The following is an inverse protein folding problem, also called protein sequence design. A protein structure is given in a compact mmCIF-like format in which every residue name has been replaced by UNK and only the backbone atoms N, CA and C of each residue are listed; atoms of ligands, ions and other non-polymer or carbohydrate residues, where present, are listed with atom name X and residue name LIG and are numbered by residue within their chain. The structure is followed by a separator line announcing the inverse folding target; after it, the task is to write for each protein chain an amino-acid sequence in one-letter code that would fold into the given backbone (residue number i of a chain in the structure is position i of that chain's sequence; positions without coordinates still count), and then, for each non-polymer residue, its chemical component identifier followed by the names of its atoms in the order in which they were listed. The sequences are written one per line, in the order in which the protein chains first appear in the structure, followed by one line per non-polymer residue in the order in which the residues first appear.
data_IF_122944532117
#
_entry.id   IF_122944532117
#
_cell.length_a   1.000
_cell.length_b   1.000
_cell.length_c   1.000
_cell.angle_alpha   90.00
_cell.angle_beta   90.00
_cell.angle_gamma   90.00
#
_symmetry.space_group_name_H-M   'P 1'
#
loop_
_entity.id
_entity.type
_entity.pdbx_description
1 polymer ?
#
# COMPACT_ATOMS: atom_id res chain seq x y z
N UNK A 1 -2.43 -4.73 18.46
CA UNK A 1 -1.04 -4.41 17.13
C UNK A 1 0.05 -2.99 17.20
N UNK A 2 0.13 -2.84 18.54
CA UNK A 2 1.35 -1.60 17.89
C UNK A 2 1.93 -1.60 16.96
N UNK A 3 1.64 -0.34 16.41
CA UNK A 3 2.67 -0.39 15.28
C UNK A 3 4.14 -0.21 15.20
N UNK A 4 4.79 -0.85 14.87
CA UNK A 4 6.64 -1.09 15.15
C UNK A 4 6.88 -1.96 16.52
N UNK A 5 5.73 -2.20 17.55
CA UNK A 5 6.50 -3.63 18.28
C UNK A 5 7.29 -4.53 18.09
N UNK A 6 6.89 -5.15 16.59
CA UNK A 6 7.59 -5.93 15.89
C UNK A 6 9.51 -5.45 14.99
N UNK A 7 9.30 -4.64 14.99
CA UNK A 7 10.36 -3.91 14.56
C UNK A 7 11.79 -4.66 14.87
N UNK A 8 11.96 -4.82 16.02
CA UNK A 8 13.51 -5.43 16.62
C UNK A 8 13.58 -6.51 16.20
N UNK A 9 12.47 -7.65 16.02
CA UNK A 9 12.55 -8.56 15.76
C UNK A 9 12.66 -8.82 13.84
N UNK A 10 11.80 -8.18 13.30
CA UNK A 10 11.94 -8.26 11.69
C UNK A 10 13.40 -7.32 11.39
N UNK A 11 13.98 -6.50 12.74
CA UNK A 11 15.01 -5.99 12.12
C UNK A 11 16.46 -7.69 12.34
N UNK A 12 15.89 -8.57 13.19
CA UNK A 12 16.54 -9.65 13.61
C UNK A 12 16.47 -10.56 12.19
N UNK A 13 15.44 -10.78 12.15
CA UNK A 13 15.39 -11.94 10.64
C UNK A 13 16.14 -11.19 9.69
N UNK A 14 16.03 -9.45 9.41
CA UNK A 14 16.79 -9.52 7.99
C UNK A 14 18.40 -9.78 8.19
N UNK A 15 18.87 -9.65 9.43
CA UNK A 15 20.27 -10.14 9.79
C UNK A 15 20.57 -11.63 9.71
N UNK A 16 19.40 -12.29 10.35
CA UNK A 16 19.60 -14.13 9.96
C UNK A 16 19.56 -14.19 8.70
N UNK A 17 18.39 -13.66 8.08
CA UNK A 17 18.43 -14.22 6.45
C UNK A 17 19.63 -13.26 5.54
N UNK A 18 19.69 -12.11 5.66
CA UNK A 18 21.39 -12.04 5.48
C UNK A 18 22.68 -12.83 5.46
N UNK A 19 22.89 -13.06 6.43
CA UNK A 19 23.87 -14.60 7.02
C UNK A 19 23.53 -15.67 6.14
N UNK A 20 22.34 -16.25 5.83
CA UNK A 20 21.80 -17.26 4.82
C UNK A 20 22.37 -17.08 3.68
N UNK A 21 22.31 -15.61 3.33
CA UNK A 21 22.17 -15.49 1.72
C UNK A 21 20.68 -15.36 1.16
N UNK A 22 20.04 -15.52 1.97
CA UNK A 22 18.40 -15.92 1.46
C UNK A 22 17.89 -14.35 1.35
N UNK A 23 18.25 -13.44 0.33
CA UNK A 23 17.93 -12.11 -0.03
C UNK A 23 16.60 -11.94 -0.08
N UNK A 24 15.78 -13.06 -0.59
CA UNK A 24 14.46 -12.73 -0.92
C UNK A 24 13.71 -13.02 0.27
N UNK A 25 14.00 -13.85 0.80
CA UNK A 25 13.39 -14.26 2.07
C UNK A 25 12.25 -13.03 3.12
N UNK A 26 10.91 -13.90 2.99
CA UNK A 26 10.51 -13.10 3.93
C UNK A 26 10.34 -12.51 5.46
N UNK A 27 10.78 -11.22 6.07
CA UNK A 27 11.17 -11.01 7.10
C UNK A 27 9.96 -10.48 7.95
N UNK A 28 9.01 -9.79 7.32
CA UNK A 28 7.86 -9.76 8.46
C UNK A 28 7.03 -10.74 9.46
N UNK A 29 6.87 -10.05 10.39
CA UNK A 29 6.23 -11.04 11.61
C UNK A 29 5.13 -10.55 11.54
N UNK A 30 3.88 -11.14 11.62
CA UNK A 30 2.38 -11.44 11.70
C UNK A 30 1.45 -11.15 10.33
N UNK A 31 2.23 -11.11 9.04
CA UNK A 31 1.38 -10.93 8.12
C UNK A 31 0.70 -12.86 7.76
N UNK A 32 -0.64 -12.42 7.35
CA UNK A 32 -1.09 -13.62 6.98
C UNK A 32 -0.19 -13.70 5.32
N UNK A 33 -0.41 -15.86 5.79
CA UNK A 33 -0.07 -16.93 4.66
C UNK A 33 -1.00 -17.14 4.39
N UNK A 34 -1.05 -16.70 3.00
CA UNK A 34 -1.91 -17.48 1.89
C UNK A 34 -1.89 -18.25 0.71
N UNK A 35 -2.66 -19.26 1.23
CA UNK A 35 -2.04 -20.66 -0.39
C UNK A 35 -2.89 -19.75 -1.84
N UNK A 36 -2.32 -20.41 -2.73
CA UNK A 36 -2.81 -19.33 -3.56
C UNK A 36 -3.77 -19.81 -4.66
N UNK A 37 -4.59 -20.45 -4.43
CA UNK A 37 -6.34 -20.36 -3.86
C UNK A 37 -6.99 -19.05 -2.99
N UNK A 38 -6.49 -19.50 -1.69
CA UNK A 38 -7.22 -17.81 -1.01
C UNK A 38 -6.56 -16.56 -1.52
N UNK A 39 -5.18 -16.60 -2.20
CA UNK A 39 -5.12 -15.09 -3.04
C UNK A 39 -5.42 -14.45 -4.13
N UNK A 40 -6.28 -16.44 -4.67
CA UNK A 40 -6.95 -16.27 -6.08
C UNK A 40 -8.22 -15.48 -5.25
N UNK A 41 -8.94 -16.13 -4.96
CA UNK A 41 -10.52 -15.62 -4.14
C UNK A 41 -10.69 -14.12 -3.79
N UNK A 42 -9.72 -13.63 -2.70
CA UNK A 42 -9.35 -12.48 -2.54
C UNK A 42 -9.30 -11.62 -3.83
N UNK A 43 -8.41 -11.75 -5.13
CA UNK A 43 -8.60 -10.82 -6.09
C UNK A 43 -9.61 -11.07 -6.68
N UNK A 44 -10.57 -12.31 -7.16
CA UNK A 44 -11.58 -12.57 -7.57
C UNK A 44 -12.68 -11.64 -7.33
N UNK A 45 -12.87 -11.46 -5.42
CA UNK A 45 -13.45 -11.03 -4.74
C UNK A 45 -13.33 -9.16 -5.14
N UNK A 46 -12.27 -8.89 -5.12
CA UNK A 46 -11.92 -7.89 -5.25
C UNK A 46 -12.23 -7.02 -6.62
N UNK A 47 -12.13 -7.93 -7.82
CA UNK A 47 -12.56 -7.68 -9.10
C UNK A 47 -13.93 -6.95 -9.32
N UNK A 48 -14.75 -8.04 -8.61
CA UNK A 48 -16.50 -8.58 -8.36
C UNK A 48 -17.11 -7.31 -7.77
N UNK A 49 -16.65 -6.64 -6.54
CA UNK A 49 -17.14 -5.82 -5.77
C UNK A 49 -16.81 -4.40 -5.86
N UNK A 50 -15.58 -4.12 -6.58
CA UNK A 50 -14.80 -2.69 -6.40
C UNK A 50 -15.35 -1.69 -7.21
N UNK A 51 -16.48 -2.20 -8.05
CA UNK A 51 -17.74 -1.40 -8.85
C UNK A 51 -18.69 -1.04 -7.63
N UNK A 52 -19.12 -1.80 -6.74
CA UNK A 52 -20.40 -1.83 -6.53
C UNK A 52 -20.95 -0.82 -5.44
N UNK A 53 -22.11 -0.20 -4.85
CA UNK A 53 -22.50 0.35 -4.45
C UNK A 53 -22.09 -0.04 -3.14
N UNK A 54 -22.14 -1.04 -2.14
CA UNK A 54 -21.86 -1.26 -0.86
C UNK A 54 -19.91 -1.23 -0.95
N UNK A 55 -19.87 -1.53 -1.53
CA UNK A 55 -18.14 -1.72 -1.80
C UNK A 55 -17.72 0.01 -1.86
N UNK A 56 -18.30 1.04 -2.62
CA UNK A 56 -18.05 2.27 -2.52
C UNK A 56 -18.45 2.93 -1.43
N UNK A 57 -19.28 2.39 -0.81
CA UNK A 57 -19.73 3.42 0.82
C UNK A 57 -18.80 2.81 1.39
N UNK A 58 -17.90 1.67 1.86
CA UNK A 58 -17.31 1.02 2.67
C UNK A 58 -15.83 1.85 2.37
N UNK A 59 -15.99 2.05 1.09
CA UNK A 59 -14.42 2.50 0.61
C UNK A 59 -14.63 4.32 1.14
N UNK A 60 -15.76 4.86 1.21
CA UNK A 60 -16.00 5.88 1.31
C UNK A 60 -15.73 6.36 3.14
N UNK A 61 -16.26 5.38 3.93
CA UNK A 61 -15.81 5.62 5.19
C UNK A 61 -14.33 5.27 5.42
N UNK A 62 -13.95 3.89 4.82
CA UNK A 62 -12.02 3.79 5.24
C UNK A 62 -11.40 5.12 5.07
N UNK A 63 -11.67 5.68 3.55
CA UNK A 63 -11.02 7.48 3.64
C UNK A 63 -11.34 7.95 4.07
N UNK A 64 -12.25 7.86 5.09
CA UNK A 64 -12.50 9.22 5.85
C UNK A 64 -11.39 8.78 7.20
N UNK A 65 -11.81 7.93 7.66
CA UNK A 65 -10.82 6.97 8.71
C UNK A 65 -9.53 7.31 8.43
N UNK A 66 -8.88 7.03 7.22
CA UNK A 66 -7.62 7.04 6.93
C UNK A 66 -7.00 8.70 7.18
N UNK A 67 -7.54 9.50 6.22
CA UNK A 67 -7.37 10.84 6.84
C UNK A 67 -7.64 11.88 7.38
N UNK A 68 -8.51 11.11 8.52
CA UNK A 68 -8.65 11.63 9.64
C UNK A 68 -6.95 10.97 10.70
N UNK A 69 -7.10 10.04 10.34
CA UNK A 69 -5.50 10.00 11.13
C UNK A 69 -4.29 10.24 10.31
N UNK A 70 -4.30 10.25 8.68
CA UNK A 70 -3.37 11.16 8.47
C UNK A 70 -3.19 12.52 8.51
N UNK A 71 -3.73 13.11 9.16
CA UNK A 71 -4.05 14.71 9.54
C UNK A 71 -3.50 14.49 10.68
N UNK A 72 -3.98 13.69 11.64
CA UNK A 72 -3.14 13.96 13.21
C UNK A 72 -1.23 13.52 13.20
N UNK A 73 -1.64 12.15 12.20
CA UNK A 73 -0.19 12.06 12.37
C UNK A 73 0.69 12.92 11.70
N UNK A 74 0.39 13.79 10.79
CA UNK A 74 1.18 14.43 10.03
C UNK A 74 0.80 16.10 10.05
N UNK A 75 0.13 16.67 11.08
CA UNK A 75 0.45 17.92 10.90
C UNK A 75 1.27 18.94 11.40
N UNK A 76 2.22 18.28 11.64
CA UNK A 76 3.71 18.83 11.98
C UNK A 76 4.70 18.45 10.73
N UNK A 77 4.31 17.91 10.01
CA UNK A 77 5.01 16.73 8.46
C UNK A 77 5.83 18.47 7.60
N UNK A 78 6.82 18.38 7.22
CA UNK A 78 6.59 19.52 6.02
C UNK A 78 7.23 18.05 4.81
N UNK A 79 6.82 18.95 4.21
CA UNK A 79 7.28 18.46 3.05
C UNK A 79 8.22 19.63 2.25
N UNK A 80 9.28 19.10 1.66
CA UNK A 80 10.83 19.63 1.02
C UNK A 80 10.94 18.81 -0.38
N UNK A 81 11.11 19.70 -1.47
CA UNK A 81 11.22 19.59 -2.49
C UNK A 81 10.61 20.16 -3.34
N UNK A 82 11.35 19.95 -4.89
CA UNK A 82 10.57 20.65 -5.88
C UNK A 82 9.64 19.97 -6.69
N UNK A 83 7.93 20.02 -6.33
CA UNK A 83 7.87 19.19 -6.83
C UNK A 83 6.18 20.03 -7.47
N UNK A 84 6.38 20.24 -8.59
CA UNK A 84 4.55 20.56 -9.13
C UNK A 84 3.32 20.00 -9.19
N UNK A 85 2.85 20.57 -8.16
CA UNK A 85 1.42 19.71 -7.89
C UNK A 85 0.34 19.57 -8.85
N UNK A 86 0.89 20.60 -10.13
CA UNK A 86 -0.66 20.10 -11.39
C UNK A 86 -0.10 19.01 -11.82
N UNK A 87 1.27 18.47 -11.84
CA UNK A 87 1.59 17.08 -12.10
C UNK A 87 0.56 16.40 -11.99
N UNK A 88 0.35 15.61 -10.59
CA UNK A 88 -0.65 15.23 -9.57
C UNK A 88 -2.25 14.94 -10.34
N UNK A 89 -2.06 16.24 -11.10
CA UNK A 89 -3.79 16.24 -11.66
C UNK A 89 -3.64 15.61 -12.95
N UNK A 90 -2.90 15.09 -13.78
CA UNK A 90 -2.22 14.18 -14.81
C UNK A 90 -2.95 12.82 -14.94
N UNK A 91 -2.73 12.14 -13.40
CA UNK A 91 -2.46 10.68 -13.12
C UNK A 91 -1.14 10.17 -13.27
N UNK A 92 -1.21 10.12 -11.90
CA UNK A 92 0.86 9.51 -11.89
C UNK A 92 1.07 8.55 -10.94
N UNK A 93 2.00 7.72 -11.31
CA UNK A 93 2.86 7.14 -10.07
C UNK A 93 3.65 7.64 -9.33
N UNK A 94 3.16 7.31 -7.89
CA UNK A 94 4.42 7.59 -6.56
C UNK A 94 5.28 6.31 -6.79
N UNK A 95 6.63 6.23 -6.71
CA UNK A 95 6.97 5.74 -5.53
C UNK A 95 7.94 6.33 -5.01
N UNK A 96 7.97 5.36 -3.59
CA UNK A 96 8.40 5.76 -2.66
C UNK A 96 8.98 4.42 -1.58
N UNK A 97 10.31 5.33 -0.95
CA UNK A 97 10.89 3.84 -0.09
C UNK A 97 9.99 3.00 1.26
N UNK A 98 10.10 1.78 1.48
CA UNK A 98 9.38 1.40 2.12
C UNK A 98 10.50 0.78 3.55
N UNK A 99 10.01 1.77 4.98
CA UNK A 99 10.61 2.02 5.80
C UNK A 99 10.16 2.06 7.41
N UNK A 100 8.61 2.14 7.01
CA UNK A 100 7.43 2.37 8.68
C UNK A 100 6.24 2.26 7.88
N UNK A 101 5.64 1.19 8.44
CA UNK A 101 3.99 1.03 8.29
C UNK A 101 3.18 2.45 7.82
N UNK A 102 3.87 3.75 8.36
CA UNK A 102 3.28 5.55 8.47
C UNK A 102 3.32 5.43 7.50
N UNK A 103 4.74 5.62 6.50
CA UNK A 103 4.94 6.08 5.83
C UNK A 103 3.87 6.10 4.83
N UNK A 104 2.84 5.64 4.40
CA UNK A 104 1.96 5.51 2.98
C UNK A 104 1.27 6.78 3.81
N UNK A 105 0.96 7.53 5.10
CA UNK A 105 0.19 8.66 5.76
C UNK A 105 0.88 10.03 4.96
N UNK A 106 2.01 9.90 5.24
CA UNK A 106 3.47 10.70 4.69
C UNK A 106 2.44 11.16 3.28
N UNK A 107 2.47 10.32 2.18
CA UNK A 107 2.45 10.18 0.82
C UNK A 107 0.72 10.66 0.68
N UNK A 108 0.53 10.03 1.44
CA UNK A 108 -1.25 10.51 1.45
C UNK A 108 -1.41 11.75 1.82
N UNK A 109 -0.30 12.48 2.73
CA UNK A 109 -0.70 13.66 3.36
C UNK A 109 -0.15 14.66 2.34
N UNK A 110 0.75 14.59 1.60
CA UNK A 110 1.12 15.17 0.37
C UNK A 110 0.05 15.46 -0.62
N UNK A 111 0.28 14.08 -1.39
CA UNK A 111 -1.15 13.84 -2.29
C UNK A 111 -2.62 15.02 -2.03
N UNK A 112 -3.11 14.98 -1.18
CA UNK A 112 -3.97 16.27 -0.39
C UNK A 112 -4.03 17.20 -0.61
N UNK A 113 -2.43 17.44 0.07
CA UNK A 113 -2.12 19.02 -0.05
C UNK A 113 -1.98 19.53 -1.70
N UNK A 114 -1.85 18.83 -2.23
CA UNK A 114 -1.72 18.93 -3.84
C UNK A 114 -3.05 18.81 -3.93
N UNK A 115 -4.25 18.90 -3.74
CA UNK A 115 -5.43 18.94 -4.28
C UNK A 115 -6.36 17.92 -4.37
N UNK A 116 -5.31 16.44 -4.75
CA UNK A 116 -6.03 15.20 -4.86
C UNK A 116 -6.74 14.51 -3.84
N UNK A 117 -7.80 13.99 -4.27
CA UNK A 117 -8.87 13.40 -3.49
C UNK A 117 -8.67 11.80 -3.09
N UNK A 118 -8.04 11.25 -3.69
CA UNK A 118 -7.50 9.37 -3.65
C UNK A 118 -6.30 9.70 -3.98
N UNK A 119 -5.55 8.64 -3.24
CA UNK A 119 -4.28 7.84 -2.89
C UNK A 119 -5.00 6.57 -3.10
N UNK A 120 -4.23 5.81 -4.54
CA UNK A 120 -4.35 3.97 -4.56
C UNK A 120 -2.67 3.45 -4.44
N UNK A 121 -3.15 2.73 -3.43
CA UNK A 121 -2.19 2.02 -2.92
C UNK A 121 -2.18 0.56 -3.67
N UNK A 122 -0.99 0.23 -4.19
CA UNK A 122 -0.58 -0.95 -5.24
C UNK A 122 -0.10 -2.01 -3.44
N UNK A 123 -0.52 -2.95 -3.07
CA UNK A 123 -0.75 -3.62 -1.73
C UNK A 123 -0.09 -5.51 -1.79
N UNK A 124 0.36 -6.22 -1.25
CA UNK A 124 0.00 -7.53 -1.29
C UNK A 124 -1.27 -7.76 -1.17
N UNK A 125 -1.04 -8.98 -1.84
CA UNK A 125 -2.62 -10.11 -1.67
C UNK A 125 -3.13 -10.36 -0.05
N UNK A 126 -1.82 -10.22 0.58
CA UNK A 126 -1.69 -10.98 1.85
C UNK A 126 -2.74 -9.98 3.14
N UNK A 127 -2.16 -8.51 2.46
CA UNK A 127 -2.81 -7.30 3.53
C UNK A 127 -4.31 -7.38 3.80
N UNK A 128 -5.31 -8.06 2.68
CA UNK A 128 -6.24 -7.98 2.53
C UNK A 128 -7.48 -9.21 3.48
N UNK A 129 -6.30 -10.47 3.52
CA UNK A 129 -6.39 -11.42 4.83
C UNK A 129 -6.21 -10.96 6.50
N UNK A 130 -6.00 -9.05 6.36
CA UNK A 130 -5.72 -8.95 7.96
C UNK A 130 -7.76 -8.89 8.52
N UNK A 131 -7.32 -9.38 9.44
CA UNK A 131 -8.46 -8.70 10.38
C UNK A 131 -8.55 -7.10 10.82
N UNK A 132 -9.65 -7.32 11.38
CA UNK A 132 -10.84 -5.97 12.46
C UNK A 132 -10.31 -4.14 11.55
N UNK A 133 -9.81 -3.75 12.16
CA UNK A 133 -10.20 -1.83 11.74
C UNK A 133 -8.81 -2.02 10.69
N UNK A 134 -7.38 -2.65 10.63
CA UNK A 134 -6.49 -2.98 9.86
C UNK A 134 -6.92 -3.44 8.27
N UNK A 135 -7.31 -4.50 9.15
CA UNK A 135 -8.13 -5.47 7.01
C UNK A 135 -9.47 -4.01 7.04
N UNK A 136 -9.94 -3.63 7.67
CA UNK A 136 -10.94 -3.10 7.03
C UNK A 136 -10.85 -1.97 6.06
N UNK A 137 -9.19 -1.28 6.35
CA UNK A 137 -8.62 -0.21 5.71
C UNK A 137 -8.04 -0.87 4.59
N UNK A 138 -7.24 -2.29 4.93
CA UNK A 138 -5.94 -2.41 3.62
C UNK A 138 -7.74 -3.05 2.73
N UNK A 139 -8.77 -3.48 3.11
CA UNK A 139 -9.85 -3.75 1.98
C UNK A 139 -10.28 -2.26 1.23
N UNK A 140 -10.56 -1.09 1.95
CA UNK A 140 -11.23 -0.58 1.95
C UNK A 140 -10.58 1.27 1.40
N UNK A 141 -9.73 1.38 1.25
CA UNK A 141 -9.00 2.60 1.30
C UNK A 141 -8.09 2.57 0.01
N UNK A 142 -8.93 2.71 -0.99
CA UNK A 142 -8.52 2.97 -2.15
C UNK A 142 -6.87 1.47 -2.78
N UNK A 143 -7.08 0.77 -1.64
CA UNK A 143 -6.01 0.02 -1.90
C UNK A 143 -6.12 -1.34 -2.67
N UNK A 144 -4.99 -1.81 -3.74
CA UNK A 144 -5.55 -2.54 -5.72
C UNK A 144 -4.17 -3.52 -4.99
N UNK A 145 -4.98 -4.92 -5.39
CA UNK A 145 -4.17 -6.12 -4.72
C UNK A 145 -3.23 -6.78 -5.88
N UNK A 146 -2.40 -6.75 -5.28
CA UNK A 146 -0.62 -7.30 -5.51
C UNK A 146 -0.74 -8.92 -5.03
N UNK A 147 -1.30 -9.63 -6.64
CA UNK A 147 -1.14 -10.95 -6.22
C UNK A 147 -0.51 -11.65 -6.92
N UNK A 148 0.33 -12.73 -7.28
CA UNK A 148 1.81 -13.84 -7.86
C UNK A 148 0.64 -14.25 -8.93
N UNK A 149 -0.52 -14.29 -8.99
CA UNK A 149 -1.13 -14.95 -10.04
C UNK A 149 -0.83 -14.18 -11.30
N UNK A 150 -0.13 -14.93 -12.55
CA UNK A 150 0.48 -14.13 -13.90
C UNK A 150 -0.79 -13.49 -14.79
N UNK A 151 -1.94 -14.57 -15.12
CA UNK A 151 -3.10 -14.00 -15.34
C UNK A 151 -3.45 -12.23 -14.48
N UNK A 152 -3.80 -12.43 -13.18
CA UNK A 152 -4.43 -11.65 -12.68
C UNK A 152 -3.13 -10.16 -12.67
N UNK A 153 -2.20 -10.74 -13.01
CA UNK A 153 -1.10 -9.28 -12.95
C UNK A 153 -1.00 -8.58 -14.37
N UNK A 154 -0.72 -9.22 -15.28
CA UNK A 154 -0.70 -9.06 -16.86
C UNK A 154 -1.84 -8.13 -16.73
N UNK A 155 -3.19 -8.88 -16.87
CA UNK A 155 -4.69 -8.71 -17.55
C UNK A 155 -5.04 -7.47 -16.68
N UNK A 156 -5.59 -7.88 -15.36
CA UNK A 156 -6.19 -6.99 -14.28
C UNK A 156 -5.60 -6.08 -13.45
N UNK A 157 -4.72 -6.26 -13.61
CA UNK A 157 -4.07 -5.09 -12.34
C UNK A 157 -3.28 -4.19 -13.66
N UNK A 158 -2.39 -4.52 -14.72
CA UNK A 158 -2.62 -3.66 -15.37
C UNK A 158 -3.38 -2.49 -15.65
N UNK A 159 -4.84 -3.14 -16.34
CA UNK A 159 -6.33 -2.63 -16.52
C UNK A 159 -6.50 -1.15 -15.42
N UNK A 160 -6.46 -2.20 -13.94
CA UNK A 160 -7.04 -0.96 -13.35
C UNK A 160 -5.87 -0.47 -13.09
N UNK A 161 -4.65 -0.27 -12.95
CA UNK A 161 -3.42 1.07 -12.93
C UNK A 161 -3.79 1.91 -14.40
N UNK A 162 -4.22 1.29 -15.23
CA UNK A 162 -4.15 2.23 -16.60
C UNK A 162 -5.71 3.20 -16.63
N UNK A 163 -7.18 2.20 -16.02
CA UNK A 163 -8.05 2.71 -15.40
C UNK A 163 -7.59 3.97 -14.70
N UNK A 164 -6.85 4.09 -13.28
CA UNK A 164 -6.73 4.83 -12.72
C UNK A 164 -5.94 6.07 -12.56
N UNK A 165 -5.02 6.01 -13.89
CA UNK A 165 -4.28 7.18 -14.83
C UNK A 165 -5.26 7.70 -15.22
N UNK A 166 -6.13 6.93 -16.16
CA UNK A 166 -6.90 7.98 -16.81
C UNK A 166 -7.94 8.52 -16.53
N UNK A 167 -8.60 8.08 -15.01
CA UNK A 167 -9.27 8.97 -14.61
C UNK A 167 -8.45 10.08 -13.57
N UNK A 168 -7.16 10.43 -13.57
CA UNK A 168 -6.33 11.53 -13.07
C UNK A 168 -6.11 11.06 -11.80
N UNK A 169 -6.28 9.70 -11.62
CA UNK A 169 -6.23 9.26 -9.78
C UNK A 169 -4.65 9.17 -9.55
N UNK A 170 -3.73 9.37 -8.83
CA UNK A 170 -2.56 8.63 -8.11
C UNK A 170 -2.89 7.82 -7.48
N UNK A 171 -0.86 7.10 -7.67
CA UNK A 171 -1.10 5.68 -7.79
C UNK A 171 0.42 5.63 -6.81
N UNK A 172 0.12 4.79 -5.79
CA UNK A 172 1.39 4.49 -4.75
C UNK A 172 1.92 3.32 -4.75
N UNK A 173 3.38 2.67 -5.51
CA UNK A 173 3.95 1.36 -5.37
C UNK A 173 5.22 1.73 -4.74
N UNK A 174 5.26 0.55 -4.25
CA UNK A 174 6.83 0.52 -3.22
C UNK A 174 7.44 -0.47 -4.04
N UNK A 175 8.65 0.22 -4.60
CA UNK A 175 9.45 -0.73 -5.42
C UNK A 175 10.05 -1.95 -5.11
N UNK A 176 10.49 -1.77 -3.60
CA UNK A 176 11.20 -2.68 -2.62
C UNK A 176 10.34 -3.90 -2.21
N UNK A 177 9.07 -4.02 -2.56
CA UNK A 177 8.40 -4.36 -2.18
C UNK A 177 8.05 -5.07 -0.38
N UNK A 178 9.32 -5.00 -0.10
CA UNK A 178 8.86 -5.21 1.39
C UNK A 178 9.31 -3.90 2.11
N UNK A 179 9.18 -4.38 3.48
CA UNK A 179 9.83 -3.15 4.35
C UNK A 179 10.85 -2.89 4.88
N UNK A 180 11.57 -2.33 5.01
CA UNK A 180 12.93 -2.19 5.32
C UNK A 180 13.58 -1.39 6.37
N UNK A 181 13.42 -1.84 7.49
CA UNK A 181 13.57 -1.13 8.49
C UNK A 181 15.07 -0.70 8.63
N UNK A 182 15.47 0.53 9.00
CA UNK A 182 17.27 0.94 9.38
C UNK A 182 17.82 0.99 8.29
N UNK A 183 17.74 0.42 6.82
CA UNK A 183 18.29 0.78 5.95
C UNK A 183 18.91 2.13 5.47
N UNK A 184 20.07 2.07 5.21
CA UNK A 184 20.79 3.96 4.72
C UNK A 184 20.84 3.46 2.82
N UNK A 185 20.78 2.94 2.61
CA UNK A 185 20.65 2.81 1.06
C UNK A 185 19.34 2.26 0.33
N UNK A 186 18.84 3.16 -0.60
CA UNK A 186 18.52 2.22 -1.60
C UNK A 186 18.93 0.73 -1.71
N UNK A 187 18.10 -0.43 -1.85
CA UNK A 187 17.86 -1.45 -2.53
C UNK A 187 17.87 -1.41 -4.14
N UNK A 188 18.69 -2.30 -5.21
CA UNK A 188 18.25 -2.11 -6.31
C UNK A 188 17.09 -2.56 -7.04
#
# INVERSE_FOLDING_TARGET
MILGADRLQVIQNIKDRLLQGELNAKVEIGDPVLSPNEAREITNRYLKERSTLPFRFKSFLARMIANIGTFFINRNTEIVGDIDPEILKKGVIITSNHFSPLENTVIRHFVRKSGQKRLNIVSQVTNFAMGGVVGFLMNYTDTIPLSPDMRYFTRELTAIIAEKLNNKETILIYPEQEMWFNYRKPRP
#
